data_IF_096732556082
#
_entry.id   IF_096732556082
#
_cell.length_a   1.000
_cell.length_b   1.000
_cell.length_c   1.000
_cell.angle_alpha   90.00
_cell.angle_beta   90.00
_cell.angle_gamma   90.00
#
_symmetry.space_group_name_H-M   'P 1'
#
loop_
_entity.id
_entity.type
_entity.pdbx_description
1 polymer ?
#
# COMPACT_ATOMS: atom_id res chain seq x y z
N UNK A 1 -22.95 -10.75 -7.82
CA UNK A 1 -21.49 -11.01 -8.90
C UNK A 1 -20.36 -11.22 -7.78
N UNK A 2 -19.40 -11.85 -8.13
CA UNK A 2 -18.12 -12.15 -7.27
C UNK A 2 -17.59 -10.98 -6.62
N UNK A 3 -16.90 -11.11 -5.52
CA UNK A 3 -15.82 -9.78 -4.86
C UNK A 3 -14.52 -10.61 -6.19
N UNK A 4 -13.64 -9.76 -6.50
CA UNK A 4 -12.56 -9.54 -7.14
C UNK A 4 -11.65 -8.61 -6.93
N UNK A 5 -10.46 -9.73 -6.46
CA UNK A 5 -8.90 -9.11 -5.58
C UNK A 5 -7.96 -8.73 -7.65
N UNK A 6 -7.31 -7.33 -7.37
CA UNK A 6 -6.22 -7.39 -8.16
C UNK A 6 -5.53 -8.06 -7.75
N UNK A 7 -4.30 -8.49 -8.97
CA UNK A 7 -2.87 -9.08 -8.68
C UNK A 7 -1.89 -8.91 -7.99
N UNK A 8 -2.35 -7.40 -7.83
CA UNK A 8 -1.02 -6.45 -6.40
C UNK A 8 -1.28 -6.75 -5.03
N UNK A 9 -3.09 -6.91 -5.12
CA UNK A 9 -3.74 -7.25 -3.91
C UNK A 9 -3.39 -8.66 -3.44
N UNK A 10 -3.46 -9.51 -4.36
CA UNK A 10 -3.62 -11.12 -4.29
C UNK A 10 -1.69 -11.41 -3.69
N UNK A 11 -0.72 -10.77 -4.51
CA UNK A 11 0.49 -10.69 -4.28
C UNK A 11 1.05 -10.44 -3.11
N UNK A 12 0.06 -9.48 -2.87
CA UNK A 12 0.69 -8.69 -0.89
C UNK A 12 0.22 -9.26 -0.36
N UNK A 13 -1.01 -10.07 -0.43
CA UNK A 13 -1.22 -10.83 0.68
C UNK A 13 -0.32 -12.09 0.96
N UNK A 14 0.18 -13.06 -0.10
CA UNK A 14 0.78 -13.60 -0.26
C UNK A 14 1.78 -13.47 0.18
N UNK A 15 2.95 -12.57 -0.18
CA UNK A 15 4.36 -12.10 -0.07
C UNK A 15 4.42 -11.22 0.84
N UNK A 16 3.51 -10.14 1.59
CA UNK A 16 4.23 -9.23 2.47
C UNK A 16 3.08 -8.49 3.36
N UNK A 17 1.59 -9.21 3.68
CA UNK A 17 1.44 -8.60 5.11
C UNK A 17 -0.34 -9.14 4.82
N UNK A 18 -1.01 -8.46 5.79
CA UNK A 18 -2.66 -8.81 5.58
C UNK A 18 -3.54 -8.20 4.69
N UNK A 19 -4.24 -8.75 3.99
CA UNK A 19 -5.11 -7.67 3.06
C UNK A 19 -6.23 -6.69 3.98
N UNK A 20 -5.98 -6.90 5.64
CA UNK A 20 -6.45 -5.77 6.21
C UNK A 20 -5.27 -4.31 5.94
N UNK A 21 -3.74 -4.90 5.65
CA UNK A 21 -3.23 -3.62 5.82
C UNK A 21 -2.76 -3.57 3.92
N UNK A 22 -3.13 -4.60 3.43
CA UNK A 22 -3.17 -4.00 2.00
C UNK A 22 -4.44 -2.96 1.58
N UNK A 23 -5.37 -2.97 2.25
CA UNK A 23 -6.51 -2.22 1.95
C UNK A 23 -6.98 -1.35 3.11
N UNK A 24 -6.04 -1.00 4.02
CA UNK A 24 -6.08 0.28 4.80
C UNK A 24 -6.37 1.48 4.21
N UNK A 25 -6.42 2.25 5.20
CA UNK A 25 -6.52 3.63 4.74
C UNK A 25 -6.87 4.08 2.91
N UNK A 26 -7.84 3.10 2.83
CA UNK A 26 -8.52 3.21 1.16
C UNK A 26 -9.22 4.15 0.95
N UNK A 27 -9.75 4.19 -0.12
CA UNK A 27 -11.25 5.49 -0.46
C UNK A 27 -11.99 4.48 -1.24
N UNK A 28 -13.26 4.35 -1.16
CA UNK A 28 -14.20 3.38 -2.01
C UNK A 28 -14.83 4.35 -2.86
N UNK A 29 -14.82 3.86 -4.75
CA UNK A 29 -15.37 4.15 -5.55
C UNK A 29 -16.50 3.37 -6.08
N UNK A 30 -17.86 4.42 -6.22
CA UNK A 30 -18.99 3.47 -6.11
C UNK A 30 -19.24 3.83 -8.16
N UNK A 31 -20.00 3.22 -8.64
CA UNK A 31 -19.80 3.66 -9.80
C UNK A 31 -21.56 2.77 -10.57
N UNK A 32 -21.70 3.58 -11.62
CA UNK A 32 -23.03 2.85 -12.44
C UNK A 32 -22.67 1.98 -13.04
N UNK A 33 -23.54 0.69 -13.75
CA UNK A 33 -23.38 -0.21 -14.47
C UNK A 33 -22.67 -1.20 -13.44
N UNK A 34 -22.15 -2.15 -15.12
CA UNK A 34 -21.43 -3.84 -14.16
C UNK A 34 -20.33 -3.90 -14.01
N UNK A 35 -19.78 -4.10 -12.83
CA UNK A 35 -18.35 -4.65 -12.23
C UNK A 35 -17.22 -5.48 -13.83
N UNK A 36 -15.81 -4.29 -13.74
CA UNK A 36 -15.22 -5.08 -14.78
C UNK A 36 -14.83 -6.43 -14.37
N UNK A 37 -14.40 -7.39 -15.72
CA UNK A 37 -14.49 -8.71 -15.40
C UNK A 37 -12.89 -9.32 -14.53
N UNK A 38 -12.38 -8.40 -14.37
CA UNK A 38 -10.91 -8.07 -13.21
C UNK A 38 -10.69 -7.16 -12.29
N UNK A 39 -10.63 -6.76 -11.31
CA UNK A 39 -9.79 -5.72 -10.48
C UNK A 39 -8.64 -5.14 -11.25
N UNK A 40 -7.90 -6.00 -12.29
CA UNK A 40 -6.79 -4.82 -12.67
C UNK A 40 -7.18 -4.50 -14.12
N UNK A 41 -8.56 -4.56 -14.59
CA UNK A 41 -9.47 -3.49 -15.44
C UNK A 41 -9.40 -2.34 -15.07
N UNK A 42 -9.24 -1.46 -16.20
CA UNK A 42 -9.84 -0.23 -16.09
C UNK A 42 -11.64 -0.12 -15.50
N UNK A 43 -11.39 0.84 -15.22
CA UNK A 43 -13.08 1.26 -14.05
C UNK A 43 -14.01 1.12 -15.67
N UNK A 44 -15.02 0.89 -15.26
CA UNK A 44 -16.35 0.82 -16.24
C UNK A 44 -17.69 1.28 -15.30
N UNK A 45 -18.26 2.64 -16.33
CA UNK A 45 -20.00 3.28 -15.71
C UNK A 45 -19.00 4.57 -15.42
N UNK A 46 -20.23 5.41 -14.91
CA UNK A 46 -19.67 6.63 -14.38
C UNK A 46 -19.78 6.49 -12.72
N UNK A 47 -18.50 7.26 -12.46
CA UNK A 47 -18.39 7.20 -11.00
C UNK A 47 -19.77 8.12 -10.38
N UNK A 48 -20.18 7.77 -9.30
CA UNK A 48 -20.85 8.14 -8.47
C UNK A 48 -20.79 8.79 -7.10
N UNK A 49 -20.08 8.55 -6.49
CA UNK A 49 -19.45 8.88 -5.23
C UNK A 49 -17.71 7.98 -4.80
N UNK A 50 -17.40 9.14 -3.90
CA UNK A 50 -16.31 8.49 -3.49
C UNK A 50 -16.10 8.59 -1.94
N UNK A 51 -16.17 7.39 -1.47
CA UNK A 51 -16.37 7.10 0.64
C UNK A 51 -15.19 7.42 0.95
N UNK A 52 -15.06 8.05 1.82
CA UNK A 52 -13.86 8.22 2.84
C UNK A 52 -14.33 8.32 4.38
N UNK A 53 -13.66 7.71 5.51
CA UNK A 53 -13.81 8.20 6.74
C UNK A 53 -14.73 9.85 6.91
N UNK A 54 -16.36 9.41 7.24
CA UNK A 54 -16.69 10.58 7.46
C UNK A 54 -16.86 11.84 6.26
N UNK A 55 -16.56 11.59 5.53
CA UNK A 55 -16.77 11.68 3.87
C UNK A 55 -15.53 13.62 4.26
N UNK A 56 -14.65 13.10 4.83
CA UNK A 56 -13.42 14.03 4.68
C UNK A 56 -12.59 13.59 3.91
N UNK A 57 -12.01 15.15 3.58
CA UNK A 57 -10.87 15.39 2.72
C UNK A 57 -9.51 14.34 2.59
N UNK A 58 -9.68 13.75 1.58
CA UNK A 58 -8.59 12.04 1.85
C UNK A 58 -7.17 12.77 1.51
N UNK A 59 -5.81 12.02 2.55
CA UNK A 59 -4.43 12.39 1.99
C UNK A 59 -3.90 10.86 2.28
N UNK A 60 -3.41 10.90 1.21
CA UNK A 60 -2.82 9.70 0.85
C UNK A 60 -1.83 10.00 1.95
N UNK A 61 -1.26 8.04 2.05
CA UNK A 61 0.12 7.73 2.44
C UNK A 61 1.24 7.83 1.75
N UNK A 62 2.11 8.78 2.55
CA UNK A 62 3.53 8.75 1.94
C UNK A 62 4.66 7.66 2.75
N UNK A 63 4.92 6.49 2.09
CA UNK A 63 5.78 5.42 3.26
C UNK A 63 7.28 6.51 3.33
N UNK A 64 8.04 6.12 4.86
CA UNK A 64 9.07 6.77 4.61
C UNK A 64 10.27 6.17 3.92
N UNK A 65 11.36 6.69 3.54
CA UNK A 65 12.23 6.12 2.92
C UNK A 65 13.95 6.67 3.16
N UNK A 66 14.84 5.40 3.79
CA UNK A 66 16.04 6.12 3.84
C UNK A 66 16.97 5.66 3.08
N UNK A 67 18.34 6.20 2.55
CA UNK A 67 18.77 5.94 1.86
C UNK A 67 20.25 5.61 1.99
N UNK A 68 21.41 5.47 1.69
CA UNK A 68 22.74 5.20 1.24
C UNK A 68 23.37 5.11 -0.02
N UNK A 69 24.66 5.79 0.11
CA UNK A 69 25.19 5.54 -1.48
C UNK A 69 26.45 4.46 -1.13
N UNK A 70 26.68 3.43 -2.16
CA UNK A 70 28.12 2.70 -1.69
C UNK A 70 29.21 3.07 -2.78
N UNK A 71 30.31 3.61 -2.42
CA UNK A 71 31.58 3.97 -3.00
C UNK A 71 32.59 2.84 -2.66
N UNK A 72 33.40 3.14 -3.14
CA UNK A 72 34.60 1.65 -3.36
C UNK A 72 34.67 0.90 -4.79
N UNK A 73 35.67 -0.49 -4.39
CA UNK A 73 36.03 -0.86 -5.63
C UNK A 73 36.26 -2.67 -4.84
N UNK A 74 36.08 -2.60 -3.24
CA UNK A 74 36.32 -3.72 -2.38
C UNK A 74 35.87 -3.92 -0.93
N UNK A 75 35.60 -5.22 -0.63
CA UNK A 75 34.96 -5.25 0.45
C UNK A 75 33.51 -5.87 0.48
N UNK A 76 32.57 -6.05 1.58
CA UNK A 76 31.75 -6.61 1.60
C UNK A 76 30.38 -5.34 2.58
N UNK A 77 29.36 -4.98 2.32
CA UNK A 77 28.23 -4.87 3.38
C UNK A 77 27.98 -5.82 3.55
N UNK A 78 27.90 -5.96 4.93
CA UNK A 78 27.53 -7.13 6.18
C UNK A 78 26.57 -6.77 7.21
N UNK A 79 25.96 -5.21 7.33
CA UNK A 79 24.88 -5.40 8.05
C UNK A 79 24.21 -3.81 7.64
N UNK A 80 23.09 -4.03 7.53
CA UNK A 80 21.68 -2.27 7.18
C UNK A 80 20.98 -3.21 8.02
N UNK A 81 20.50 -1.84 9.42
CA UNK A 81 19.80 -1.64 10.30
C UNK A 81 18.73 -0.35 10.37
N UNK A 82 17.43 -0.59 10.29
CA UNK A 82 16.59 0.62 11.00
C UNK A 82 15.84 0.50 12.19
N UNK A 83 16.63 1.54 12.51
CA UNK A 83 15.84 1.32 13.96
C UNK A 83 16.52 0.24 14.97
N UNK A 84 17.52 -0.34 14.49
CA UNK A 84 18.24 -1.71 15.05
C UNK A 84 18.09 -2.74 14.54
N UNK A 85 16.94 -2.64 13.61
CA UNK A 85 16.07 -3.95 12.93
C UNK A 85 17.75 -4.29 11.76
N UNK A 86 17.82 -5.44 12.10
CA UNK A 86 18.73 -5.85 11.16
C UNK A 86 17.77 -6.03 9.12
N UNK A 87 17.91 -5.34 8.37
CA UNK A 87 17.42 -5.74 7.49
C UNK A 87 17.98 -6.43 6.47
N UNK A 88 19.27 -6.47 6.25
CA UNK A 88 20.42 -7.50 5.08
C UNK A 88 20.18 -8.86 5.24
N UNK A 89 19.80 -9.99 4.59
CA UNK A 89 19.82 -11.40 5.05
C UNK A 89 20.93 -12.02 4.80
N UNK A 90 22.37 -11.78 4.69
CA UNK A 90 23.82 -11.87 4.87
C UNK A 90 24.52 -10.77 4.07
N UNK A 91 26.14 -11.40 4.38
CA UNK A 91 27.01 -10.16 3.83
C UNK A 91 26.88 -10.20 2.35
N UNK A 92 26.96 -8.72 1.98
CA UNK A 92 27.11 -9.14 0.18
C UNK A 92 28.77 -8.09 0.26
N UNK A 93 29.34 -8.88 -0.81
CA UNK A 93 30.43 -8.53 -1.63
C UNK A 93 30.33 -7.54 -2.60
N UNK A 94 31.26 -6.49 -2.47
CA UNK A 94 31.56 -6.14 -3.69
C UNK A 94 31.86 -6.89 -4.70
N UNK A 95 31.11 -6.78 -6.55
CA UNK A 95 31.37 -7.87 -7.00
C UNK A 95 31.81 -6.95 -8.01
N UNK A 96 31.29 -6.88 -9.63
CA UNK A 96 32.04 -6.24 -10.92
C UNK A 96 32.02 -4.49 -10.56
N UNK A 97 31.11 -4.22 -10.15
CA UNK A 97 30.70 -2.17 -10.00
C UNK A 97 29.46 -2.26 -8.63
N UNK A 98 29.16 -1.16 -8.69
CA UNK A 98 28.61 -0.40 -7.60
C UNK A 98 27.22 -0.69 -7.79
N UNK A 99 26.68 -0.41 -8.90
CA UNK A 99 25.21 -0.70 -9.50
C UNK A 99 24.72 -2.05 -9.27
N UNK A 100 25.74 -2.98 -9.64
CA UNK A 100 25.48 -4.56 -9.48
C UNK A 100 25.17 -5.05 -7.97
N UNK A 101 26.23 -4.46 -7.08
CA UNK A 101 26.43 -4.44 -5.94
C UNK A 101 25.36 -3.54 -5.08
N UNK A 102 24.38 -2.68 -5.60
CA UNK A 102 23.61 -1.85 -4.79
C UNK A 102 21.90 -2.83 -5.39
N UNK A 103 22.03 -3.13 -6.50
CA UNK A 103 21.03 -3.84 -6.68
C UNK A 103 20.98 -5.61 -6.27
N UNK A 104 22.18 -6.18 -5.76
CA UNK A 104 22.25 -7.31 -5.16
C UNK A 104 21.77 -7.03 -3.45
N UNK A 105 22.41 -5.68 -2.59
CA UNK A 105 21.54 -5.61 -1.50
C UNK A 105 20.43 -4.84 -1.68
N UNK A 106 20.01 -4.49 -2.54
CA UNK A 106 18.44 -4.11 -2.70
C UNK A 106 17.26 -5.42 -2.21
N UNK A 107 17.92 -6.50 -3.29
CA UNK A 107 17.63 -7.72 -3.43
C UNK A 107 17.23 -8.51 -2.13
N UNK A 108 18.46 -8.18 -1.41
CA UNK A 108 19.06 -8.83 -0.13
C UNK A 108 17.59 -8.25 1.13
N UNK A 109 17.53 -7.09 1.19
CA UNK A 109 16.53 -6.54 1.87
C UNK A 109 15.50 -6.86 1.72
N UNK A 110 14.85 -6.50 0.71
CA UNK A 110 13.92 -7.00 -0.22
C UNK A 110 13.10 -8.09 0.05
N UNK A 111 14.02 -9.37 0.29
CA UNK A 111 14.00 -10.91 0.38
C UNK A 111 14.05 -11.80 2.12
N UNK A 112 14.59 -10.38 2.72
CA UNK A 112 14.76 -10.56 4.48
C UNK A 112 13.22 -10.12 4.91
N UNK A 113 12.50 -11.23 5.40
CA UNK A 113 11.63 -10.88 6.23
C UNK A 113 11.75 -10.23 7.51
N UNK A 114 11.39 -8.74 7.76
CA UNK A 114 11.41 -8.23 9.04
C UNK A 114 9.99 -7.94 9.58
N UNK A 115 10.32 -7.46 10.70
CA UNK A 115 8.90 -6.46 11.24
C UNK A 115 9.59 -5.43 12.09
N UNK A 116 8.75 -4.47 11.38
CA UNK A 116 8.21 -3.96 10.44
C UNK A 116 8.97 -4.37 9.02
N UNK A 117 8.25 -4.72 8.03
CA UNK A 117 9.11 -4.87 6.71
C UNK A 117 9.31 -4.45 5.81
N UNK A 118 11.13 -4.34 5.32
CA UNK A 118 11.44 -3.23 5.02
C UNK A 118 11.92 -4.00 3.36
N UNK A 119 11.19 -2.72 2.55
CA UNK A 119 11.41 -3.38 0.71
C UNK A 119 12.81 -2.26 0.35
N UNK A 120 13.45 -2.37 -0.23
CA UNK A 120 14.56 -1.85 -1.14
C UNK A 120 14.29 -1.79 -2.93
N UNK A 121 14.92 -1.05 -2.89
CA UNK A 121 15.34 -0.69 -4.48
C UNK A 121 16.64 -0.33 -4.71
N UNK A 122 17.28 -0.32 -5.97
CA UNK A 122 18.54 0.53 -6.57
C UNK A 122 18.24 1.32 -7.52
N UNK A 123 19.16 2.26 -7.82
CA UNK A 123 19.32 3.28 -8.65
C UNK A 123 21.22 4.13 -9.04
N UNK A 124 21.95 2.96 -9.85
CA UNK A 124 23.07 3.47 -9.72
C UNK A 124 23.54 2.58 -8.22
N UNK A 125 24.88 3.35 -7.57
CA UNK A 125 25.19 3.31 -6.51
C UNK A 125 24.20 3.25 -5.01
N UNK A 126 23.17 4.15 -5.39
CA UNK A 126 22.28 4.27 -4.21
C UNK A 126 21.01 3.31 -4.24
N UNK A 127 21.05 2.63 -2.95
CA UNK A 127 20.22 1.74 -2.49
C UNK A 127 18.91 2.81 -1.66
N UNK A 128 17.80 3.04 -1.68
CA UNK A 128 16.53 3.65 -1.05
C UNK A 128 15.80 2.08 -0.71
N UNK A 129 15.52 1.99 1.20
CA UNK A 129 14.85 1.71 1.60
C UNK A 129 13.39 1.86 2.39
N UNK A 130 12.47 1.33 2.00
CA UNK A 130 11.61 1.97 1.73
C UNK A 130 10.62 1.33 2.93
N UNK A 131 9.80 2.05 3.93
CA UNK A 131 9.17 1.48 5.64
C UNK A 131 7.70 0.66 4.73
N UNK A 132 7.60 -0.22 5.76
CA UNK A 132 6.30 -0.85 5.05
C UNK A 132 4.75 -0.29 5.08
N UNK A 133 3.84 -0.17 3.86
CA UNK A 133 2.08 0.13 4.43
C UNK A 133 2.04 -0.13 4.97
N UNK A 134 0.50 1.40 5.55
CA UNK A 134 0.77 1.52 6.58
C UNK A 134 1.40 1.86 8.17
N UNK A 135 2.72 2.19 7.48
CA UNK A 135 3.61 2.73 8.82
C UNK A 135 3.68 4.56 8.64
N UNK A 136 3.17 4.99 7.52
CA UNK A 136 2.61 6.43 7.68
C UNK A 136 4.62 7.12 8.18
N UNK A 137 3.71 8.13 8.96
CA UNK A 137 5.19 9.01 9.84
C UNK A 137 4.79 8.06 11.14
N UNK A 138 4.81 6.77 11.15
CA UNK A 138 5.40 6.14 12.69
C UNK A 138 7.21 5.83 13.02
N UNK A 139 7.51 5.22 11.57
CA UNK A 139 8.86 4.94 11.44
C UNK A 139 9.61 6.45 11.19
N UNK A 140 9.34 7.44 10.93
CA UNK A 140 10.05 8.46 10.81
C UNK A 140 11.61 8.84 11.52
N UNK A 141 11.18 8.59 12.77
CA UNK A 141 12.37 8.78 13.99
C UNK A 141 13.50 8.02 13.91
N UNK A 142 13.03 6.61 12.50
CA UNK A 142 14.24 5.81 13.21
C UNK A 142 15.08 5.78 12.33
N UNK A 143 16.27 5.63 12.51
CA UNK A 143 17.83 6.14 12.00
C UNK A 143 18.57 4.35 11.47
N UNK A 144 18.36 4.61 9.74
CA UNK A 144 19.44 3.80 9.47
C UNK A 144 20.69 3.80 9.68
N UNK A 145 21.55 2.88 9.51
CA UNK A 145 22.74 2.11 10.00
C UNK A 145 23.03 1.46 9.43
N UNK A 146 24.28 1.48 8.61
CA UNK A 146 25.31 0.43 7.42
C UNK A 146 26.90 0.06 7.93
N UNK A 147 27.19 -1.20 8.26
CA UNK A 147 28.40 -1.60 8.68
C UNK A 147 29.24 -2.44 6.99
N UNK A 148 30.43 -2.10 7.48
CA UNK A 148 31.08 -2.74 6.00
C UNK A 148 32.61 -3.31 6.62
N UNK A 149 33.28 -4.38 5.66
CA UNK A 149 34.59 -4.85 6.42
C UNK A 149 35.09 -5.20 4.71
N UNK A 150 36.34 -5.08 5.44
CA UNK A 150 37.40 -5.73 4.31
C UNK A 150 37.61 -4.52 3.39
N UNK A 151 38.06 -4.22 2.60
CA UNK A 151 38.58 -3.19 1.36
C UNK A 151 38.23 -1.95 1.29
N UNK A 152 38.23 -1.20 0.49
CA UNK A 152 37.72 -0.03 0.80
C UNK A 152 35.94 0.70 0.58
N UNK A 153 35.43 -0.58 0.18
CA UNK A 153 33.99 -0.10 0.47
C UNK A 153 33.16 0.31 1.47
N UNK A 154 32.87 1.40 1.30
CA UNK A 154 31.72 2.64 2.39
C UNK A 154 30.42 2.11 1.70
N UNK A 155 29.15 2.73 2.85
CA UNK A 155 27.94 2.78 2.48
C UNK A 155 27.38 3.89 3.21
N UNK A 156 27.74 5.02 2.30
CA UNK A 156 27.36 6.59 3.18
C UNK A 156 25.90 6.76 3.29
N UNK A 157 25.39 7.10 4.50
CA UNK A 157 23.87 6.90 4.62
C UNK A 157 23.70 8.59 4.30
N UNK A 158 22.51 8.85 4.24
CA UNK A 158 22.19 10.15 3.30
C UNK A 158 21.16 10.96 4.82
N UNK A 159 21.01 12.15 5.06
CA UNK A 159 20.86 12.79 6.92
C UNK A 159 21.24 12.57 7.32
N UNK A 160 22.70 11.87 8.21
CA UNK A 160 23.27 11.12 9.38
C UNK A 160 21.93 10.03 9.57
N UNK A 161 21.34 9.09 8.40
CA UNK A 161 20.87 8.00 8.76
C UNK A 161 19.26 8.26 8.96
N UNK A 162 18.97 9.55 9.09
CA UNK A 162 17.40 10.04 8.98
C UNK A 162 16.71 9.59 7.89
N UNK A 163 15.36 9.47 7.62
CA UNK A 163 14.60 9.51 6.90
C UNK A 163 15.00 10.50 5.55
N UNK A 164 15.06 9.97 4.60
CA UNK A 164 15.26 10.91 3.33
C UNK A 164 13.84 11.64 2.69
N UNK A 165 13.09 10.54 3.23
CA UNK A 165 11.51 11.30 2.63
C UNK A 165 10.75 11.16 3.59
N UNK A 166 10.54 11.92 4.34
CA UNK A 166 9.73 11.20 5.63
C UNK A 166 7.93 10.42 4.93
N UNK A 167 7.80 9.70 5.89
CA UNK A 167 6.13 9.23 5.87
C UNK A 167 5.26 10.33 5.83
N UNK A 168 3.70 10.04 5.81
CA UNK A 168 3.20 10.96 6.08
C UNK A 168 1.57 9.42 6.65
N UNK A 169 1.19 9.68 7.76
CA UNK A 169 0.05 8.86 7.20
C UNK A 169 -1.51 9.49 6.73
N UNK A 170 -1.81 8.71 6.27
CA UNK A 170 -3.30 8.64 5.67
C UNK A 170 -4.31 9.08 6.46
N UNK A 171 -4.98 10.46 5.76
CA UNK A 171 -5.82 11.08 6.44
C UNK A 171 -7.48 10.56 6.18
N UNK A 172 -8.21 10.23 6.67
CA UNK A 172 -9.91 9.90 6.30
C UNK A 172 -10.02 8.63 5.48
N UNK A 173 -8.82 7.82 5.30
CA UNK A 173 -9.07 6.57 4.55
C UNK A 173 -10.13 5.80 5.30
N UNK A 174 -10.74 5.04 4.74
CA UNK A 174 -11.70 3.94 5.20
C UNK A 174 -10.97 2.68 5.88
N UNK A 175 -10.74 2.02 7.02
CA UNK A 175 -10.04 1.13 7.87
C UNK A 175 -11.04 0.09 7.94
N UNK A 176 -10.68 -1.38 8.18
CA UNK A 176 -10.97 -2.66 8.54
C UNK A 176 -10.77 -2.77 10.36
N UNK A 177 -11.54 -3.60 10.80
CA UNK A 177 -11.77 -4.26 12.13
C UNK A 177 -10.06 -4.79 12.50
N UNK A 178 -9.81 -4.86 13.53
CA UNK A 178 -8.53 -5.98 13.73
C UNK A 178 -9.48 -6.60 14.95
N UNK A 179 -9.27 -7.62 15.20
CA UNK A 179 -8.62 -8.99 14.27
C UNK A 179 -9.50 -9.05 13.40
N UNK A 180 -9.17 -9.27 12.06
CA UNK A 180 -10.40 -10.34 10.80
C UNK A 180 -10.51 -11.47 11.38
N UNK A 181 -11.95 -12.09 10.92
CA UNK A 181 -11.86 -13.19 11.69
C UNK A 181 -12.87 -13.91 10.63
N UNK A 182 -12.11 -15.30 10.04
CA UNK A 182 -12.18 -16.35 9.04
C UNK A 182 -12.68 -15.59 8.22
N UNK A 183 -11.68 -14.92 7.77
CA UNK A 183 -11.05 -14.45 6.05
C UNK A 183 -11.49 -13.14 5.64
N UNK A 184 -12.72 -12.33 6.74
CA UNK A 184 -13.71 -11.45 6.28
C UNK A 184 -12.96 -9.93 7.03
N UNK A 185 -12.62 -9.25 6.44
CA UNK A 185 -12.64 -8.00 6.59
C UNK A 185 -13.79 -7.03 6.97
N UNK A 186 -14.26 -6.57 8.16
CA UNK A 186 -15.67 -6.02 8.71
C UNK A 186 -14.84 -4.49 8.33
N UNK A 187 -16.00 -3.56 7.64
CA UNK A 187 -15.93 -2.25 8.59
C UNK A 187 -15.32 -1.70 10.13
N UNK A 188 -14.52 -0.80 9.76
CA UNK A 188 -14.21 -0.29 11.10
C UNK A 188 -15.81 0.53 11.60
N UNK A 189 -15.88 0.87 13.09
CA UNK A 189 -16.74 1.44 13.67
C UNK A 189 -17.30 3.01 13.42
N UNK A 190 -15.96 3.74 12.64
CA UNK A 190 -16.32 4.81 11.79
C UNK A 190 -17.87 4.49 10.58
N UNK A 191 -18.11 5.84 10.21
CA UNK A 191 -19.14 6.19 9.09
C UNK A 191 -17.85 5.83 7.85
N UNK A 192 -18.02 5.17 7.12
CA UNK A 192 -17.46 5.72 4.97
C UNK A 192 -18.82 6.18 4.79
N UNK A 193 -18.60 7.86 4.03
CA UNK A 193 -19.52 8.30 3.62
C UNK A 193 -18.82 9.42 2.40
N UNK A 194 -19.81 9.93 1.68
CA UNK A 194 -18.99 10.78 0.62
C UNK A 194 -20.36 11.63 0.07
N UNK A 195 -20.10 12.96 -0.34
CA UNK A 195 -20.68 13.09 -1.32
C UNK A 195 -21.29 13.00 -3.26
N UNK A 196 -22.33 12.62 -3.68
CA UNK A 196 -22.69 11.88 -4.64
C UNK A 196 -22.13 13.05 -6.04
N UNK A 197 -21.13 12.92 -7.03
CA UNK A 197 -21.12 13.98 -8.09
C UNK A 197 -21.69 13.40 -9.09
N UNK A 198 -22.67 12.48 -9.26
CA UNK A 198 -22.77 12.13 -10.64
C UNK A 198 -24.44 11.43 -9.89
N UNK A 199 -26.05 11.70 -10.58
CA UNK A 199 -26.85 11.23 -10.63
C UNK A 199 -26.58 9.64 -11.79
N UNK A 200 -27.24 8.74 -10.96
CA UNK A 200 -27.01 6.94 -11.56
C UNK A 200 -27.70 5.66 -10.58
N UNK A 201 -27.64 4.83 -11.02
CA UNK A 201 -27.85 3.59 -10.44
C UNK A 201 -26.49 3.46 -9.84
N UNK A 202 -26.22 2.86 -8.63
CA UNK A 202 -25.05 2.08 -8.10
C UNK A 202 -24.84 0.68 -8.25
N UNK A 203 -24.12 -0.26 -9.14
CA UNK A 203 -23.82 -1.22 -9.30
C UNK A 203 -22.84 -1.68 -8.83
N UNK A 204 -21.43 -1.04 -8.48
CA UNK A 204 -20.64 -1.88 -8.41
C UNK A 204 -19.75 -0.87 -7.43
N UNK A 205 -18.41 -1.46 -6.61
CA UNK A 205 -17.60 -0.64 -6.14
C UNK A 205 -16.09 -0.88 -6.25
N UNK A 206 -15.09 -0.05 -6.07
CA UNK A 206 -13.83 -0.33 -6.02
C UNK A 206 -13.21 0.35 -4.77
N UNK A 207 -12.62 -0.32 -4.35
CA UNK A 207 -11.45 -0.15 -2.89
C UNK A 207 -10.08 0.22 -3.53
N UNK A 208 -9.58 1.11 -3.44
CA UNK A 208 -8.38 1.44 -4.00
C UNK A 208 -7.37 1.95 -2.34
N UNK A 209 -6.36 1.76 -2.63
CA UNK A 209 -5.51 1.91 -1.38
C UNK A 209 -4.34 3.00 -2.05
N UNK A 210 -4.07 2.51 -2.96
CA UNK A 210 -2.85 3.29 -3.72
C UNK A 210 -3.31 4.25 -4.24
N UNK A 211 -2.59 5.65 -3.88
CA UNK A 211 -2.69 6.94 -4.06
C UNK A 211 -2.76 7.47 -5.31
N UNK A 212 -1.89 6.71 -5.88
CA UNK A 212 -1.22 6.57 -7.59
C UNK A 212 -2.04 6.11 -8.56
N UNK A 213 -2.93 5.36 -8.41
CA UNK A 213 -3.64 4.49 -8.98
C UNK A 213 -4.47 5.54 -9.63
N UNK A 214 -4.52 5.15 -11.34
CA UNK A 214 -4.95 6.05 -12.62
C UNK A 214 -6.26 5.58 -12.96
N UNK A 215 -6.67 4.28 -12.51
CA UNK A 215 -8.15 3.59 -12.49
C UNK A 215 -7.91 3.01 -13.80
N UNK A 216 -6.89 2.97 -14.46
CA UNK A 216 -6.50 2.13 -15.72
C UNK A 216 -5.99 0.83 -16.06
N UNK A 217 -6.11 -0.02 -16.54
CA UNK A 217 -5.59 -1.66 -16.55
C UNK A 217 -4.12 -1.31 -15.85
N UNK A 218 -4.20 -2.09 -14.96
CA UNK A 218 -3.09 -2.48 -14.18
C UNK A 218 -2.83 -3.60 -13.30
N UNK A 219 -1.57 -4.14 -13.20
CA UNK A 219 -1.82 -5.51 -11.67
C UNK A 219 -0.65 -4.76 -10.99
N UNK A 220 -0.19 -3.58 -10.97
CA UNK A 220 0.69 -3.22 -9.92
C UNK A 220 -0.23 -2.28 -8.90
N UNK A 221 -1.53 -2.19 -9.30
CA UNK A 221 -2.24 -1.63 -8.02
C UNK A 221 -3.23 -2.35 -6.86
N UNK A 222 -3.37 -2.01 -5.79
CA UNK A 222 -4.14 -2.97 -4.67
C UNK A 222 -5.44 -2.92 -4.50
N UNK A 223 -6.27 -3.14 -5.40
CA UNK A 223 -7.77 -3.23 -5.90
C UNK A 223 -8.45 -4.11 -5.24
N UNK A 224 -9.60 -4.05 -4.88
CA UNK A 224 -11.04 -5.16 -4.36
C UNK A 224 -12.20 -4.27 -5.08
N UNK A 225 -12.44 -5.02 -6.05
CA UNK A 225 -13.78 -4.56 -6.71
C UNK A 225 -14.71 -5.76 -6.12
N UNK A 226 -16.36 -5.16 -5.91
CA UNK A 226 -17.37 -5.83 -5.29
C UNK A 226 -18.69 -5.01 -5.98
N UNK A 227 -19.52 -5.87 -5.53
CA UNK A 227 -21.40 -5.61 -6.08
C UNK A 227 -22.25 -4.72 -4.90
N UNK A 228 -22.93 -3.73 -5.55
CA UNK A 228 -23.60 -3.12 -4.60
C UNK A 228 -25.41 -2.80 -5.35
N UNK A 229 -26.02 -3.47 -3.97
CA UNK A 229 -27.30 -3.81 -3.96
C UNK A 229 -28.00 -3.21 -2.64
N UNK A 230 -29.52 -3.45 -2.60
CA UNK A 230 -29.94 -3.36 -1.24
C UNK A 230 -29.83 -4.60 -0.79
N UNK A 231 -29.37 -5.46 -0.97
CA UNK A 231 -29.13 -6.54 -0.30
C UNK A 231 -28.42 -7.67 -0.80
N UNK A 232 -27.76 -8.44 -0.53
CA UNK A 232 -27.42 -9.65 -0.53
C UNK A 232 -26.12 -9.41 -1.68
N UNK A 233 -25.55 -8.03 -2.01
CA UNK A 233 -24.20 -7.96 -2.12
C UNK A 233 -23.47 -7.74 -0.86
N UNK A 234 -21.95 -7.52 -1.78
CA UNK A 234 -20.67 -7.17 -0.92
C UNK A 234 -20.70 -5.92 -0.33
N UNK A 235 -21.34 -4.94 -0.68
CA UNK A 235 -21.97 -3.74 0.14
C UNK A 235 -23.00 -3.26 0.24
N UNK A 236 -24.24 -3.21 0.81
CA UNK A 236 -25.85 -3.30 1.17
C UNK A 236 -25.76 -1.53 1.18
N UNK A 237 -26.40 -0.96 0.31
CA UNK A 237 -27.31 0.62 0.65
C UNK A 237 -28.97 0.49 0.88
N UNK A 238 -29.05 1.47 1.37
CA UNK A 238 -30.64 1.83 1.72
C UNK A 238 -31.10 2.35 0.39
N UNK A 239 -30.48 2.80 -0.49
CA UNK A 239 -30.82 2.55 -1.78
C UNK A 239 -29.90 2.81 -3.17
N UNK A 240 -29.89 2.35 -3.97
CA UNK A 240 -29.03 2.04 -4.91
C UNK A 240 -29.10 3.35 -6.03
N UNK A 241 -30.22 4.09 -6.18
CA UNK A 241 -30.36 5.26 -6.64
C UNK A 241 -29.44 6.52 -5.67
N UNK A 242 -28.74 7.04 -6.79
CA UNK A 242 -27.89 7.79 -6.07
C UNK A 242 -27.92 9.74 -7.12
N UNK A 243 -28.37 10.30 -6.38
CA UNK A 243 -28.65 11.59 -6.71
C UNK A 243 -26.95 12.58 -6.61
N UNK A 244 -26.97 13.28 -7.53
CA UNK A 244 -25.69 14.65 -7.34
C UNK A 244 -26.45 15.28 -6.05
N UNK A 245 -24.96 15.72 -5.18
CA UNK A 245 -25.36 16.41 -4.17
C UNK A 245 -25.59 15.77 -3.33
N UNK A 246 -26.35 14.76 -3.00
CA UNK A 246 -26.66 14.14 -2.01
C UNK A 246 -25.40 13.17 -1.04
N UNK A 247 -25.74 13.20 0.29
CA UNK A 247 -24.63 12.23 0.85
C UNK A 247 -24.83 10.40 1.00
N UNK A 248 -24.10 9.97 0.87
CA UNK A 248 -24.37 8.53 0.89
C UNK A 248 -23.35 8.19 1.94
N UNK A 249 -23.68 7.09 2.50
CA UNK A 249 -22.96 6.76 4.23
C UNK A 249 -22.72 4.79 3.72
N UNK A 250 -22.05 3.93 4.30
CA UNK A 250 -22.09 2.86 4.86
C UNK A 250 -22.01 2.72 6.32
N UNK A 251 -22.90 2.22 6.78
CA UNK A 251 -23.12 1.64 8.34
C UNK A 251 -22.05 0.52 8.56
N UNK A 252 -22.53 -0.39 7.70
CA UNK A 252 -22.21 -2.00 7.53
C UNK A 252 -21.53 -2.61 6.31
N UNK A 253 -20.15 -3.32 6.49
CA UNK A 253 -19.95 -3.60 4.81
C UNK A 253 -18.92 -4.79 5.21
N UNK A 254 -19.12 -6.47 4.68
CA UNK A 254 -17.93 -7.21 5.11
C UNK A 254 -17.69 -7.43 3.47
N UNK A 255 -16.29 -8.08 3.48
CA UNK A 255 -15.62 -8.30 2.58
C UNK A 255 -14.37 -9.74 2.78
N UNK A 256 -15.01 -10.74 2.01
CA UNK A 256 -14.10 -11.99 1.98
C UNK A 256 -12.78 -11.68 1.05
N UNK A 257 -11.47 -11.96 1.65
CA UNK A 257 -10.88 -12.13 1.06
C UNK A 257 -9.60 -13.30 1.11
N UNK A 258 -10.35 -14.28 1.64
CA UNK A 258 -9.56 -15.61 1.62
C UNK A 258 -10.52 -16.25 0.40
#
# INVERSE_FOLDING_TARGET
MAQRKSTALVKFIADSGSARQALGNSRIYMYTGTQPASADDAVSGTLLCTLTKSGGAFTAETLPVWQFTLAGTSGSLTSVKIGGIECLGGAISFTTDLDTTAAAVATSITNTFTTPDFRATASGAVVSVTGPVGSGATLNDLIIATTVSGGDLTANVASAGATTTPGVTAVNGCNFQFPAVGGVLSKETETWSGVAVATGTAGWFRVEADATDNKGVSTAFRRLDGAIATSGAEMNLSSVSITTGGTYSITSGTFTVL
#
